data_IF_228607460126
#
_entry.id   IF_228607460126
#
_cell.length_a   1.000
_cell.length_b   1.000
_cell.length_c   1.000
_cell.angle_alpha   90.00
_cell.angle_beta   90.00
_cell.angle_gamma   90.00
#
_symmetry.space_group_name_H-M   'P 1'
#
loop_
_entity.id
_entity.type
_entity.pdbx_description
1 polymer ?
#
# COMPACT_ATOMS: atom_id res chain seq x y z
N UNK A 1 -7.32 -18.98 -10.44
CA UNK A 1 -6.36 -18.43 -9.27
C UNK A 1 -5.17 -17.51 -9.84
N UNK A 2 -5.46 -16.32 -10.45
CA UNK A 2 -4.79 -15.64 -10.15
C UNK A 2 -3.88 -14.44 -9.40
N UNK A 3 -2.40 -14.63 -9.38
CA UNK A 3 -1.38 -14.60 -8.52
C UNK A 3 -0.18 -13.39 -9.72
N UNK A 4 -1.29 -12.30 -8.92
CA UNK A 4 -0.66 -10.90 -9.51
C UNK A 4 0.70 -10.43 -9.08
N UNK A 5 2.02 -10.96 -9.41
CA UNK A 5 3.17 -10.63 -8.91
C UNK A 5 3.25 -9.24 -9.57
N UNK A 6 3.37 -8.31 -8.49
CA UNK A 6 3.46 -6.86 -8.71
C UNK A 6 4.87 -6.40 -8.11
N UNK A 7 5.56 -5.91 -9.22
CA UNK A 7 7.02 -6.00 -9.80
C UNK A 7 8.18 -5.40 -8.69
N UNK A 8 9.41 -5.91 -8.42
CA UNK A 8 10.63 -5.61 -7.23
C UNK A 8 11.13 -6.62 -7.53
N UNK A 9 11.65 -7.77 -7.33
CA UNK A 9 12.04 -9.08 -7.23
C UNK A 9 12.65 -9.23 -5.53
N UNK A 10 12.04 -9.57 -4.73
CA UNK A 10 12.68 -9.94 -3.30
C UNK A 10 12.30 -8.88 -2.37
N UNK A 11 11.63 -7.87 -2.46
CA UNK A 11 11.36 -7.08 -1.50
C UNK A 11 9.73 -6.63 -1.00
N UNK A 12 8.94 -7.44 -1.44
CA UNK A 12 7.82 -7.83 -0.91
C UNK A 12 7.38 -8.93 -0.36
N UNK A 13 6.13 -8.37 0.70
CA UNK A 13 5.51 -8.81 1.49
C UNK A 13 4.15 -9.76 1.05
N UNK A 14 3.61 -11.27 0.72
CA UNK A 14 1.73 -11.40 0.66
C UNK A 14 1.41 -11.76 2.11
N UNK A 15 0.03 -11.17 2.25
CA UNK A 15 -0.36 -10.56 3.43
C UNK A 15 -1.54 -11.65 2.89
N UNK A 16 -2.64 -12.00 4.04
CA UNK A 16 -3.64 -12.67 4.60
C UNK A 16 -4.43 -11.88 5.24
N UNK A 17 -5.65 -10.98 4.33
CA UNK A 17 -5.96 -10.18 5.37
C UNK A 17 -7.15 -11.55 7.11
N UNK A 18 -6.70 -10.58 7.53
CA UNK A 18 -6.76 -10.94 9.40
C UNK A 18 -8.14 -10.16 9.41
N UNK A 19 -8.26 -8.92 9.50
CA UNK A 19 -9.45 -8.33 9.78
C UNK A 19 -9.29 -6.83 9.11
N UNK A 20 -9.65 -6.50 8.52
CA UNK A 20 -10.21 -5.20 8.39
C UNK A 20 -11.48 -3.64 8.84
N UNK A 21 -10.62 -2.98 8.59
CA UNK A 21 -11.59 -1.54 9.56
C UNK A 21 -13.15 -1.69 8.63
N UNK A 22 -13.94 -0.77 9.28
CA UNK A 22 -14.87 -0.20 8.56
C UNK A 22 -14.97 1.09 9.05
N UNK A 23 -14.76 2.17 8.09
CA UNK A 23 -15.14 3.51 8.14
C UNK A 23 -16.07 3.94 7.31
N UNK A 24 -17.10 4.27 7.93
CA UNK A 24 -18.25 5.11 7.30
C UNK A 24 -18.01 5.94 5.91
N UNK A 25 -16.61 7.08 6.07
CA UNK A 25 -15.98 8.13 5.12
C UNK A 25 -15.87 6.95 3.33
N UNK A 26 -14.88 5.72 3.81
CA UNK A 26 -15.09 5.18 2.93
C UNK A 26 -15.94 5.20 1.68
N UNK A 27 -17.17 4.66 2.34
CA UNK A 27 -18.41 4.87 1.75
C UNK A 27 -18.82 6.29 0.98
N UNK A 28 -18.84 7.29 1.70
CA UNK A 28 -19.48 8.13 1.05
C UNK A 28 -18.41 8.92 -0.12
N UNK A 29 -17.00 8.95 0.44
CA UNK A 29 -15.91 9.21 -0.28
C UNK A 29 -15.61 9.03 -1.25
N UNK A 30 -15.41 7.67 -1.69
CA UNK A 30 -14.61 6.56 -2.76
C UNK A 30 -15.66 5.78 -3.36
N UNK A 31 -16.40 5.10 -2.65
CA UNK A 31 -17.66 4.14 -3.36
C UNK A 31 -18.63 5.09 -3.70
N UNK A 32 -19.50 6.20 -3.22
CA UNK A 32 -20.27 7.67 -3.68
C UNK A 32 -19.78 8.53 -4.42
N UNK A 33 -18.15 8.27 -4.84
CA UNK A 33 -17.54 9.48 -5.60
C UNK A 33 -17.79 10.90 -4.87
N UNK A 34 -17.76 10.74 -3.51
CA UNK A 34 -17.85 12.43 -2.86
C UNK A 34 -16.63 13.15 -2.69
N UNK A 35 -15.80 12.76 -3.48
CA UNK A 35 -14.36 13.60 -3.67
C UNK A 35 -14.41 13.35 -4.96
N UNK A 36 -15.45 13.43 -5.99
CA UNK A 36 -14.70 13.50 -6.97
C UNK A 36 -14.54 11.61 -7.78
N UNK A 37 -14.74 11.88 -9.46
CA UNK A 37 -15.14 10.43 -9.79
C UNK A 37 -14.04 9.24 -9.36
N UNK A 38 -14.45 8.51 -8.72
CA UNK A 38 -13.78 7.49 -8.43
C UNK A 38 -13.38 6.33 -9.83
N UNK A 39 -12.60 5.18 -9.61
CA UNK A 39 -12.46 4.28 -10.70
C UNK A 39 -12.82 3.24 -10.70
N UNK A 40 -13.98 2.15 -11.32
CA UNK A 40 -14.43 1.19 -10.68
C UNK A 40 -14.03 0.51 -11.74
N UNK A 41 -14.18 -1.12 -11.35
CA UNK A 41 -14.60 -1.76 -10.26
C UNK A 41 -13.52 -0.86 -8.99
N UNK A 42 -14.14 -0.54 -7.82
CA UNK A 42 -13.05 -0.31 -6.77
C UNK A 42 -13.33 -1.30 -5.83
N UNK A 43 -11.94 -1.56 -4.94
CA UNK A 43 -12.11 -2.53 -3.64
C UNK A 43 -11.06 -1.46 -2.73
N UNK A 44 -12.06 -1.34 -1.68
CA UNK A 44 -11.90 -0.52 -0.83
C UNK A 44 -11.19 -0.98 0.19
N UNK A 45 -10.52 -0.10 1.02
CA UNK A 45 -9.59 -0.59 2.46
C UNK A 45 -8.30 0.01 3.04
N UNK A 46 -7.96 1.02 3.63
CA UNK A 46 -6.96 1.33 4.12
C UNK A 46 -6.60 1.44 5.79
N UNK A 47 -7.32 0.33 6.44
CA UNK A 47 -7.43 -0.10 8.11
C UNK A 47 -7.44 -1.45 8.29
N UNK A 48 -6.19 -1.94 7.89
CA UNK A 48 -6.31 -3.62 7.62
C UNK A 48 -5.16 -4.05 8.79
N UNK A 49 -5.54 -5.38 9.33
CA UNK A 49 -4.99 -6.03 10.18
C UNK A 49 -4.64 -7.07 9.35
N UNK A 50 -3.74 -7.65 8.90
CA UNK A 50 -3.13 -8.94 8.30
C UNK A 50 -2.35 -9.91 8.97
N UNK A 51 -1.71 -10.90 8.44
CA UNK A 51 -0.81 -11.85 8.76
C UNK A 51 -0.18 -12.28 7.37
N UNK A 52 1.03 -12.06 7.34
CA UNK A 52 2.22 -12.53 6.55
C UNK A 52 2.14 -13.84 5.80
N UNK A 53 2.28 -13.86 5.14
CA UNK A 53 2.12 -15.36 4.54
C UNK A 53 2.86 -16.06 3.41
N UNK A 54 4.10 -15.02 3.19
CA UNK A 54 5.14 -15.05 2.21
C UNK A 54 6.12 -13.81 2.52
N UNK A 55 7.17 -13.98 2.59
CA UNK A 55 8.21 -12.85 2.26
C UNK A 55 8.80 -13.01 1.72
N UNK A 56 9.47 -12.01 0.64
CA UNK A 56 10.37 -12.51 -0.38
C UNK A 56 11.86 -12.26 0.01
N UNK A 57 13.12 -12.75 -0.14
CA UNK A 57 14.36 -13.06 0.17
C UNK A 57 15.09 -11.81 0.35
N UNK A 58 14.72 -10.46 0.00
CA UNK A 58 15.69 -9.24 0.45
C UNK A 58 14.53 -8.77 1.69
N UNK A 59 13.48 -8.99 2.13
CA UNK A 59 12.85 -8.77 3.23
C UNK A 59 13.64 -8.87 4.30
N UNK A 60 13.36 -7.49 5.18
CA UNK A 60 14.36 -7.77 6.34
C UNK A 60 13.85 -7.46 7.69
N UNK A 61 12.32 -6.92 7.49
CA UNK A 61 12.07 -6.30 9.02
C UNK A 61 10.65 -7.37 8.95
N UNK A 62 9.96 -8.18 8.65
CA UNK A 62 9.31 -9.33 8.36
C UNK A 62 9.23 -10.30 7.98
N UNK A 63 8.58 -11.55 8.96
CA UNK A 63 8.84 -13.17 9.05
C UNK A 63 7.23 -13.24 8.93
N UNK A 64 7.19 -14.54 8.10
CA UNK A 64 6.05 -15.23 8.01
C UNK A 64 5.28 -15.52 9.31
N UNK A 65 3.88 -15.08 9.66
CA UNK A 65 3.77 -15.26 10.57
C UNK A 65 3.19 -13.79 11.65
N UNK A 66 3.94 -13.15 11.05
CA UNK A 66 3.55 -11.77 12.01
C UNK A 66 2.44 -11.24 11.47
N UNK A 67 1.99 -10.13 12.20
CA UNK A 67 0.99 -9.34 12.47
C UNK A 67 1.18 -8.46 11.81
N UNK A 68 0.87 -7.75 10.66
CA UNK A 68 1.35 -6.12 10.24
C UNK A 68 0.01 -5.58 10.06
N UNK A 69 -0.06 -3.78 10.00
CA UNK A 69 -1.05 -3.36 10.34
C UNK A 69 -1.20 -2.33 8.68
N UNK A 70 -1.93 -2.44 7.71
CA UNK A 70 -1.76 -1.29 6.49
C UNK A 70 -2.47 -0.49 6.73
N UNK A 71 -1.78 0.76 6.28
CA UNK A 71 -2.54 2.14 6.19
C UNK A 71 -2.60 2.68 4.76
N UNK A 72 -3.46 4.01 4.83
CA UNK A 72 -3.59 4.23 3.07
C UNK A 72 -2.30 4.78 2.66
N UNK A 73 -1.25 4.66 2.96
CA UNK A 73 -0.02 4.91 2.07
C UNK A 73 0.63 3.26 2.07
N UNK A 74 0.83 2.82 0.57
CA UNK A 74 1.45 1.25 0.52
C UNK A 74 2.65 1.38 -0.06
N UNK A 75 2.90 2.38 -0.96
CA UNK A 75 4.03 3.14 -1.49
C UNK A 75 3.92 4.67 -2.30
N UNK A 76 5.98 4.82 -2.17
CA UNK A 76 6.23 5.86 -2.94
C UNK A 76 7.33 6.11 -3.38
N UNK A 77 7.77 7.19 -4.37
CA UNK A 77 8.60 7.09 -5.18
C UNK A 77 10.28 6.94 -4.11
N UNK A 78 10.19 7.22 -3.07
CA UNK A 78 11.14 7.11 -2.47
C UNK A 78 12.94 6.95 -2.56
N UNK A 79 13.07 8.23 -3.73
CA UNK A 79 14.22 8.65 -4.18
C UNK A 79 14.50 7.65 -5.48
N UNK A 80 13.94 6.79 -5.64
CA UNK A 80 14.49 5.13 -6.54
C UNK A 80 14.79 5.68 -7.75
N UNK A 81 14.44 6.55 -8.44
CA UNK A 81 14.61 7.10 -9.70
C UNK A 81 15.97 8.71 -9.71
N UNK A 82 17.02 8.06 -10.13
CA UNK A 82 18.05 9.18 -9.90
C UNK A 82 17.85 10.42 -10.78
N UNK A 83 16.74 10.26 -12.06
CA UNK A 83 16.32 11.54 -12.81
C UNK A 83 15.49 12.12 -12.31
N UNK A 84 14.82 11.72 -11.27
CA UNK A 84 13.97 12.56 -10.69
C UNK A 84 13.61 12.45 -9.29
N UNK A 85 14.54 13.04 -8.51
CA UNK A 85 15.29 13.03 -7.01
C UNK A 85 13.85 14.20 -6.82
N UNK A 86 13.38 13.57 -5.08
CA UNK A 86 12.39 14.01 -4.49
C UNK A 86 12.37 14.41 -3.10
N UNK A 87 12.55 15.78 -3.18
CA UNK A 87 12.87 16.61 -1.69
C UNK A 87 11.84 16.27 -0.74
N UNK A 88 10.60 15.28 -0.89
CA UNK A 88 9.74 15.07 0.19
C UNK A 88 9.94 13.74 0.58
N UNK A 89 9.89 13.18 -0.03
CA UNK A 89 10.75 11.32 0.35
C UNK A 89 12.06 11.68 0.86
N UNK A 90 12.93 12.79 0.61
CA UNK A 90 14.39 12.73 1.00
C UNK A 90 13.76 13.52 2.71
N UNK A 91 13.56 14.47 2.84
CA UNK A 91 12.41 13.99 4.27
C UNK A 91 11.94 13.79 5.05
N UNK A 92 11.63 12.26 4.58
CA UNK A 92 10.98 11.30 4.97
C UNK A 92 9.09 11.91 5.05
N UNK A 93 9.05 12.29 4.73
CA UNK A 93 7.02 12.71 4.11
C UNK A 93 6.57 11.99 3.36
N UNK A 94 6.87 10.67 2.94
CA UNK A 94 6.24 9.61 2.09
C UNK A 94 5.05 10.16 1.20
N UNK A 95 3.73 10.23 2.42
CA UNK A 95 2.86 10.23 2.21
C UNK A 95 2.15 11.62 1.46
N UNK A 96 3.14 12.81 1.19
CA UNK A 96 3.02 13.94 0.31
C UNK A 96 3.73 13.28 -0.88
N UNK A 97 4.26 12.82 -1.21
CA UNK A 97 4.90 12.55 -2.36
C UNK A 97 4.29 12.46 -3.97
N UNK A 98 4.93 13.70 -4.56
CA UNK A 98 4.00 14.15 -6.03
C UNK A 98 4.00 12.90 -6.86
N UNK A 99 5.14 12.10 -6.93
CA UNK A 99 5.49 11.46 -7.53
C UNK A 99 4.44 10.21 -7.60
N UNK A 100 3.43 10.20 -8.44
CA UNK A 100 2.68 8.78 -8.91
C UNK A 100 2.99 7.91 -8.96
N UNK A 101 3.29 6.39 -8.06
CA UNK A 101 4.14 5.37 -8.20
C UNK A 101 2.82 4.36 -8.30
#
# INVERSE_FOLDING_TARGET
MGHSTWGGEGCHARLRIYRQGREDQVLRHTLDSGWGRSRYPCVMGHEIVDVVIQAGHKVKDLQVGDHVSIGALVSACLNKDPKAPCSVCASGNDAYCPHRV
#
